data_IF_601418314207
#
_entry.id   IF_601418314207
#
_cell.length_a   1.000
_cell.length_b   1.000
_cell.length_c   1.000
_cell.angle_alpha   90.00
_cell.angle_beta   90.00
_cell.angle_gamma   90.00
#
_symmetry.space_group_name_H-M   'P 1'
#
loop_
_entity.id
_entity.type
_entity.pdbx_description
1 polymer ?
#
# COMPACT_ATOMS: atom_id res chain seq x y z
N UNK A 1 -13.33 4.54 -7.02
CA UNK A 1 -14.37 4.82 -7.75
C UNK A 1 -13.45 3.67 -9.11
N UNK A 2 -12.67 3.87 -9.17
CA UNK A 2 -11.97 2.59 -10.07
C UNK A 2 -12.12 0.83 -9.90
N UNK A 3 -11.72 0.77 -8.90
CA UNK A 3 -11.67 -0.17 -8.00
C UNK A 3 -12.95 -1.14 -8.12
N UNK A 4 -14.01 0.11 -7.66
CA UNK A 4 -15.33 -0.55 -7.78
C UNK A 4 -16.25 -0.90 -9.18
N UNK A 5 -15.45 -0.08 -9.96
CA UNK A 5 -15.77 -0.18 -11.39
C UNK A 5 -14.88 -1.47 -11.76
N UNK A 6 -14.13 -2.04 -11.88
CA UNK A 6 -13.10 -3.43 -11.84
C UNK A 6 -14.22 -4.49 -11.79
N UNK A 7 -14.73 -4.13 -10.12
CA UNK A 7 -15.25 -5.60 -9.46
C UNK A 7 -16.51 -5.42 -10.12
N UNK A 8 -17.09 -4.33 -10.18
CA UNK A 8 -18.25 -4.43 -10.50
C UNK A 8 -18.79 -5.46 -12.26
N UNK A 9 -17.61 -5.47 -13.02
CA UNK A 9 -17.18 -5.26 -14.66
C UNK A 9 -16.62 -7.62 -14.39
N UNK A 10 -16.26 -7.82 -13.52
CA UNK A 10 -15.41 -8.91 -13.17
C UNK A 10 -15.82 -10.13 -11.90
N UNK A 11 -15.82 -11.53 -12.45
CA UNK A 11 -16.48 -12.07 -11.44
C UNK A 11 -15.77 -12.40 -10.83
N UNK A 12 -14.18 -12.81 -10.68
CA UNK A 12 -13.24 -13.80 -10.07
C UNK A 12 -12.06 -12.84 -9.86
N UNK A 13 -11.83 -11.61 -10.31
CA UNK A 13 -10.80 -10.75 -10.38
C UNK A 13 -10.88 -10.12 -8.55
N UNK A 14 -9.74 -10.04 -7.99
CA UNK A 14 -9.56 -9.43 -6.74
C UNK A 14 -8.79 -8.00 -7.12
N UNK A 15 -9.67 -7.11 -6.41
CA UNK A 15 -8.99 -5.71 -6.38
C UNK A 15 -8.33 -5.51 -5.37
N UNK A 16 -7.44 -5.12 -5.73
CA UNK A 16 -6.12 -4.15 -4.48
C UNK A 16 -5.87 -2.59 -4.63
N UNK A 17 -5.79 -2.16 -3.72
CA UNK A 17 -6.01 -0.35 -3.93
C UNK A 17 -4.53 -0.15 -2.93
N UNK A 18 -3.62 0.08 -3.71
CA UNK A 18 -2.42 -0.02 -3.24
C UNK A 18 -1.69 1.21 -2.65
N UNK A 19 -1.84 2.33 -2.37
CA UNK A 19 -2.50 2.15 -1.22
C UNK A 19 -3.40 3.78 -1.31
N UNK A 20 -4.61 3.73 -0.38
CA UNK A 20 -5.17 4.71 -0.20
C UNK A 20 -4.43 5.54 0.91
N UNK A 21 -4.36 6.92 0.82
CA UNK A 21 -4.07 7.70 2.11
C UNK A 21 -5.14 8.28 2.88
N UNK A 22 -5.12 7.15 4.08
CA UNK A 22 -6.06 7.50 4.80
C UNK A 22 -6.53 8.93 5.54
N UNK A 23 -5.26 9.28 6.05
CA UNK A 23 -5.51 10.76 6.68
C UNK A 23 -6.27 11.82 6.08
N UNK A 24 -6.24 11.49 4.53
CA UNK A 24 -6.52 12.84 3.30
C UNK A 24 -8.00 12.22 3.37
N UNK A 25 -8.84 11.36 3.95
CA UNK A 25 -10.46 10.86 3.80
C UNK A 25 -11.23 11.00 5.17
N UNK A 26 -12.38 11.64 4.53
CA UNK A 26 -13.50 11.99 6.12
C UNK A 26 -13.67 10.51 6.22
N UNK A 27 -13.40 10.23 7.22
CA UNK A 27 -13.68 8.76 7.66
C UNK A 27 -14.36 7.90 7.37
N UNK A 28 -15.90 8.56 8.15
CA UNK A 28 -17.18 8.06 7.42
C UNK A 28 -17.15 8.05 6.24
N UNK A 29 -16.66 8.90 4.91
CA UNK A 29 -17.15 8.64 3.62
C UNK A 29 -16.30 7.64 3.43
N UNK A 30 -15.08 7.33 3.66
CA UNK A 30 -14.59 6.16 3.53
C UNK A 30 -15.02 4.70 4.01
N UNK A 31 -15.89 5.00 5.21
CA UNK A 31 -16.15 3.45 5.66
C UNK A 31 -17.18 3.10 4.57
N UNK A 32 -18.11 3.95 4.22
CA UNK A 32 -19.36 4.36 3.39
C UNK A 32 -18.64 3.57 1.96
N UNK A 33 -17.70 4.07 1.30
CA UNK A 33 -17.05 3.94 0.04
C UNK A 33 -16.53 2.03 -0.06
N UNK A 34 -15.70 2.11 1.19
CA UNK A 34 -15.05 0.46 1.08
C UNK A 34 -16.46 -0.47 1.51
N UNK A 35 -17.64 -0.25 1.47
CA UNK A 35 -18.49 -0.93 2.08
C UNK A 35 -19.12 -1.44 1.12
N UNK A 36 -19.39 -0.43 0.55
CA UNK A 36 -20.23 -0.36 -0.95
C UNK A 36 -19.51 -1.21 -2.42
N UNK A 37 -18.33 -0.58 -2.28
CA UNK A 37 -17.05 -1.34 -3.10
C UNK A 37 -16.78 -2.69 -2.32
N UNK A 38 -17.02 -3.30 -1.45
CA UNK A 38 -16.98 -4.63 -1.14
C UNK A 38 -18.06 -5.50 -1.26
N UNK A 39 -19.41 -4.74 -1.20
CA UNK A 39 -20.52 -5.44 -1.43
C UNK A 39 -20.78 -5.55 -2.90
N UNK A 40 -20.39 -4.44 -3.84
CA UNK A 40 -20.35 -4.52 -5.14
C UNK A 40 -19.00 -5.67 -5.53
N UNK A 41 -18.25 -5.98 -4.97
CA UNK A 41 -17.13 -6.74 -5.10
C UNK A 41 -17.44 -8.53 -4.75
N UNK A 42 -18.14 -8.77 -4.29
CA UNK A 42 -18.64 -9.74 -3.48
C UNK A 42 -17.42 -10.10 -2.42
N UNK A 43 -16.62 -9.22 -1.39
CA UNK A 43 -15.57 -9.50 -0.87
C UNK A 43 -14.19 -9.50 -1.86
N UNK A 44 -14.56 -9.27 -2.80
CA UNK A 44 -13.25 -9.25 -3.59
C UNK A 44 -12.24 -7.90 -3.63
N UNK A 45 -12.61 -7.31 -2.34
CA UNK A 45 -11.61 -5.89 -2.37
C UNK A 45 -10.94 -6.39 -1.34
N UNK A 46 -9.28 -5.05 -1.90
CA UNK A 46 -8.44 -5.45 -0.48
C UNK A 46 -8.20 -3.64 -0.67
N UNK A 47 -8.30 -3.36 0.62
CA UNK A 47 -7.44 -1.90 0.32
C UNK A 47 -6.76 -1.63 1.75
N UNK A 48 -5.00 -1.12 1.14
CA UNK A 48 -4.10 -1.10 2.00
C UNK A 48 -4.66 0.57 2.23
N UNK A 49 -4.19 0.36 3.58
CA UNK A 49 -4.10 2.49 4.19
C UNK A 49 -2.75 2.71 4.68
N UNK A 50 -2.34 3.40 3.79
CA UNK A 50 -1.16 4.21 4.05
C UNK A 50 -0.89 5.91 4.58
N UNK A 51 -0.10 6.37 5.40
CA UNK A 51 -0.07 8.02 5.38
C UNK A 51 0.33 8.53 4.71
N UNK A 52 1.49 8.20 3.36
CA UNK A 52 2.02 8.72 2.54
C UNK A 52 2.90 9.69 3.21
N UNK A 53 3.71 10.26 2.23
CA UNK A 53 4.84 11.02 2.79
C UNK A 53 5.38 12.26 2.15
N UNK A 54 4.47 12.24 1.08
CA UNK A 54 4.58 14.10 0.26
C UNK A 54 3.81 14.82 0.79
N UNK A 55 4.29 16.03 1.53
CA UNK A 55 3.49 17.25 2.28
C UNK A 55 3.13 18.30 1.21
N UNK A 56 3.41 17.78 0.58
CA UNK A 56 2.49 18.70 -0.71
C UNK A 56 0.52 18.28 -1.03
N UNK A 57 0.82 17.04 -0.72
CA UNK A 57 -0.36 16.01 -1.02
C UNK A 57 -1.55 16.90 0.42
N UNK A 58 -0.90 16.96 1.46
CA UNK A 58 -1.53 17.06 2.70
C UNK A 58 -1.76 18.91 2.56
N UNK A 59 -0.73 19.38 1.88
CA UNK A 59 -1.72 20.86 1.58
C UNK A 59 -2.59 21.24 0.65
N UNK A 60 -2.85 20.52 -0.15
CA UNK A 60 -3.80 20.66 -1.44
C UNK A 60 -5.43 20.29 -0.81
N UNK A 61 -5.58 19.28 0.28
CA UNK A 61 -6.52 18.56 1.15
C UNK A 61 -6.26 19.75 1.85
N UNK A 62 -5.43 20.23 2.42
CA UNK A 62 -5.69 21.29 3.73
C UNK A 62 -5.60 20.85 5.12
N UNK A 63 -4.60 19.61 5.00
CA UNK A 63 -4.57 18.89 6.10
C UNK A 63 -3.12 18.93 6.85
N UNK A 64 -2.84 19.04 7.90
CA UNK A 64 -1.71 19.26 8.23
C UNK A 64 -0.72 17.71 8.15
N UNK A 65 0.36 18.10 7.69
CA UNK A 65 1.16 16.66 7.49
C UNK A 65 1.73 16.30 8.80
N UNK A 66 2.03 16.98 9.56
CA UNK A 66 2.55 16.55 11.17
C UNK A 66 1.68 15.79 11.84
N UNK A 67 0.14 15.79 11.52
CA UNK A 67 -0.93 15.03 11.77
C UNK A 67 -1.04 13.97 11.87
N UNK A 68 -0.77 13.40 10.11
CA UNK A 68 -1.07 12.12 9.69
C UNK A 68 -0.98 11.09 10.55
N UNK A 69 0.05 11.10 11.36
CA UNK A 69 -0.25 9.80 12.58
C UNK A 69 -1.34 9.62 13.09
N UNK A 70 -1.93 10.88 13.81
CA UNK A 70 -3.03 10.97 14.76
C UNK A 70 -3.78 10.82 13.69
N UNK A 71 -4.16 11.37 12.67
CA UNK A 71 -5.34 10.88 11.47
C UNK A 71 -5.45 9.83 11.32
N UNK A 72 -4.24 9.23 11.17
CA UNK A 72 -4.70 7.15 10.81
C UNK A 72 -5.46 6.82 11.96
N UNK A 73 -4.89 6.94 13.45
CA UNK A 73 -5.10 6.77 14.87
C UNK A 73 -6.97 6.75 14.55
N UNK A 74 -7.41 8.02 14.27
CA UNK A 74 -8.08 8.51 14.66
C UNK A 74 -9.58 7.44 13.24
N UNK A 75 -9.33 7.86 12.03
CA UNK A 75 -9.39 6.90 10.88
C UNK A 75 -9.83 5.36 11.06
N UNK A 76 -9.04 4.69 11.35
CA UNK A 76 -8.70 3.39 12.10
C UNK A 76 -10.15 2.91 13.12
N UNK A 77 -9.73 3.98 13.85
CA UNK A 77 -10.73 3.77 15.06
C UNK A 77 -11.97 4.06 14.57
N UNK A 78 -12.29 4.90 13.76
CA UNK A 78 -13.90 5.32 13.36
C UNK A 78 -14.00 4.12 12.37
N UNK A 79 -13.67 3.91 11.28
CA UNK A 79 -13.59 2.65 10.87
C UNK A 79 -14.29 1.51 11.05
N UNK A 80 -13.27 0.89 12.17
CA UNK A 80 -13.53 -0.47 13.44
C UNK A 80 -14.78 -0.47 13.70
N UNK A 81 -15.12 1.16 14.16
CA UNK A 81 -16.42 1.64 14.94
C UNK A 81 -17.83 1.51 14.44
N UNK A 82 -17.71 1.93 12.59
CA UNK A 82 -19.16 2.03 11.87
C UNK A 82 -18.89 0.51 11.55
N UNK A 83 -18.31 0.05 11.30
CA UNK A 83 -18.41 -1.18 10.46
C UNK A 83 -18.91 -2.65 11.80
N UNK A 84 -18.93 -2.14 12.59
CA UNK A 84 -18.98 -3.12 13.88
C UNK A 84 -20.35 -2.86 14.27
N UNK A 85 -20.99 -1.55 14.03
CA UNK A 85 -22.17 -1.01 14.22
C UNK A 85 -23.76 -1.53 13.67
N UNK A 86 -24.63 -2.07 13.51
CA UNK A 86 -26.02 -2.62 13.29
C UNK A 86 -26.47 -0.99 12.10
N UNK A 87 -26.24 -0.31 13.09
CA UNK A 87 -26.60 0.98 12.37
C UNK A 87 -26.21 2.03 11.34
N UNK A 88 -25.27 1.00 11.01
CA UNK A 88 -23.99 1.50 9.80
C UNK A 88 -24.72 1.44 8.20
N UNK A 89 -25.07 1.90 7.52
CA UNK A 89 -25.71 1.35 6.31
C UNK A 89 -25.50 1.79 5.03
N UNK A 90 -25.30 1.71 4.07
CA UNK A 90 -24.88 0.45 4.20
C UNK A 90 -23.52 0.11 4.53
N UNK A 91 -24.37 -1.25 5.51
CA UNK A 91 -22.81 -2.57 6.32
C UNK A 91 -21.97 -2.99 5.01
N UNK A 92 -20.41 -3.48 5.31
CA UNK A 92 -19.79 -4.38 4.63
C UNK A 92 -20.31 -5.58 4.48
N UNK A 93 -20.56 -6.29 3.30
CA UNK A 93 -20.62 -7.64 3.19
C UNK A 93 -19.55 -8.60 3.67
N UNK A 94 -18.41 -8.38 4.00
CA UNK A 94 -17.72 -9.04 4.44
C UNK A 94 -17.20 -8.85 6.13
N UNK A 95 -17.45 -10.30 6.50
CA UNK A 95 -17.03 -9.75 8.02
C UNK A 95 -15.83 -9.94 8.82
N UNK A 96 -15.78 -9.88 10.12
CA UNK A 96 -16.06 -8.74 10.73
C UNK A 96 -15.79 -7.24 9.63
N UNK A 97 -15.28 -6.93 8.93
CA UNK A 97 -15.08 -6.08 8.00
C UNK A 97 -14.67 -6.03 6.59
N UNK A 98 -14.58 -5.52 6.03
CA UNK A 98 -13.92 -5.42 4.60
C UNK A 98 -12.43 -5.93 5.42
N UNK A 99 -11.59 -6.07 4.07
CA UNK A 99 -10.22 -7.01 3.98
C UNK A 99 -9.68 -5.43 3.69
N UNK A 100 -8.76 -5.17 5.08
CA UNK A 100 -8.46 -3.99 5.07
C UNK A 100 -6.65 -3.77 6.11
N UNK A 101 -5.67 -3.72 5.24
CA UNK A 101 -4.37 -3.79 5.28
C UNK A 101 -3.58 -2.32 6.16
N UNK A 102 -2.88 -2.10 6.90
CA UNK A 102 -2.22 -1.33 7.38
C UNK A 102 -0.73 -1.32 6.45
N UNK A 103 -0.26 -0.43 5.99
CA UNK A 103 0.66 0.05 5.45
C UNK A 103 1.80 0.74 5.39
N UNK A 104 2.83 0.87 5.95
CA UNK A 104 4.33 1.00 5.70
C UNK A 104 5.43 0.66 6.59
N UNK A 105 6.71 1.04 6.31
CA UNK A 105 7.89 0.47 6.69
C UNK A 105 8.19 1.14 7.90
N UNK A 106 7.43 1.67 9.26
CA UNK A 106 8.11 1.97 10.53
C UNK A 106 7.09 1.21 11.76
N UNK A 107 8.11 1.39 12.96
CA UNK A 107 7.49 0.37 13.76
C UNK A 107 5.64 1.42 14.32
N UNK A 108 5.80 2.30 14.09
CA UNK A 108 4.48 2.71 14.18
C UNK A 108 3.47 2.33 13.41
N UNK A 109 3.60 2.23 11.87
CA UNK A 109 2.70 1.12 11.27
C UNK A 109 2.63 -0.42 12.31
N UNK A 110 3.25 -0.70 12.15
CA UNK A 110 3.19 -2.15 12.84
C UNK A 110 2.06 -2.64 14.70
N UNK A 111 2.50 -1.13 15.31
CA UNK A 111 2.10 -0.82 16.13
C UNK A 111 0.13 -0.82 16.33
N UNK A 112 -0.13 0.20 14.77
CA UNK A 112 -1.44 0.48 14.30
C UNK A 112 -2.37 -0.74 14.25
N UNK A 113 -1.26 -1.95 12.75
CA UNK A 113 -2.37 -3.18 12.73
C UNK A 113 -2.50 -3.96 13.89
N UNK A 114 -1.08 -4.02 14.61
CA UNK A 114 -1.49 -5.00 15.58
C UNK A 114 -2.56 -4.42 16.56
N UNK A 115 -2.59 -3.59 16.95
CA UNK A 115 -3.34 -2.45 17.94
C UNK A 115 -5.13 -2.81 17.40
N UNK A 116 -5.35 -2.92 16.28
CA UNK A 116 -6.44 -3.37 15.90
C UNK A 116 -6.69 -4.78 14.89
N UNK A 117 -6.32 -5.62 15.42
CA UNK A 117 -5.81 -6.69 14.86
C UNK A 117 -5.64 -6.76 13.16
N UNK A 118 -5.64 -5.59 12.54
CA UNK A 118 -5.13 -5.81 11.07
C UNK A 118 -3.94 -6.33 10.20
N UNK A 119 -4.10 -6.76 8.92
CA UNK A 119 -3.05 -7.10 8.64
C UNK A 119 -1.75 -5.89 8.24
N UNK A 120 -0.82 -6.31 7.99
CA UNK A 120 0.83 -5.42 8.06
C UNK A 120 0.90 -5.62 6.41
N UNK A 121 1.04 -4.96 5.86
CA UNK A 121 1.24 -4.53 4.38
C UNK A 121 2.71 -3.80 4.26
N UNK A 122 3.70 -4.28 3.85
CA UNK A 122 5.00 -3.85 4.05
C UNK A 122 5.25 -3.47 2.26
N UNK A 123 6.08 -2.13 2.03
CA UNK A 123 6.29 -2.47 0.80
C UNK A 123 7.67 -2.67 0.31
N UNK A 124 8.89 -3.06 1.29
CA UNK A 124 10.20 -4.10 0.84
C UNK A 124 9.96 -5.02 1.97
N UNK A 125 11.19 -5.57 1.93
CA UNK A 125 12.00 -6.65 2.03
C UNK A 125 12.26 -6.41 3.78
N UNK A 126 11.36 -6.33 5.07
CA UNK A 126 11.09 -5.73 6.26
C UNK A 126 11.47 -6.89 7.41
N UNK A 127 11.67 -8.62 7.54
CA UNK A 127 12.03 -8.66 8.33
C UNK A 127 11.57 -8.64 10.07
N UNK A 128 12.84 -7.62 10.63
CA UNK A 128 12.45 -7.29 11.82
C UNK A 128 11.28 -6.61 12.15
N UNK A 129 10.88 -5.72 11.07
CA UNK A 129 9.22 -5.12 11.18
C UNK A 129 8.53 -6.31 11.29
N UNK A 130 8.53 -7.40 10.26
CA UNK A 130 7.63 -8.12 10.12
C UNK A 130 7.47 -8.98 11.60
N UNK A 131 8.67 -9.51 12.64
CA UNK A 131 8.85 -10.13 13.90
C UNK A 131 8.08 -9.24 14.60
N UNK A 132 8.75 -7.86 14.80
CA UNK A 132 7.95 -6.94 15.93
C UNK A 132 6.49 -6.88 15.86
N UNK A 133 5.76 -6.63 14.79
CA UNK A 133 4.32 -6.73 14.46
C UNK A 133 3.57 -8.24 14.61
N UNK A 134 4.40 -9.57 14.31
CA UNK A 134 3.86 -10.63 15.35
C UNK A 134 4.29 -10.61 16.65
N UNK A 135 5.06 -10.07 17.18
CA UNK A 135 4.98 -10.08 18.94
C UNK A 135 4.00 -9.20 19.18
N UNK A 136 3.51 -8.43 18.34
CA UNK A 136 2.71 -7.03 19.28
C UNK A 136 1.11 -8.41 18.79
N UNK A 137 0.84 -8.92 18.02
CA UNK A 137 -0.44 -9.47 17.64
C UNK A 137 -0.34 -10.17 18.69
N UNK A 138 0.64 -11.31 19.25
CA UNK A 138 0.68 -12.50 19.67
C UNK A 138 0.42 -12.00 21.52
N UNK A 139 0.54 -10.61 21.81
CA UNK A 139 0.55 -10.03 22.89
C UNK A 139 -1.05 -9.32 23.07
N UNK A 140 -1.46 -9.03 22.00
CA UNK A 140 -2.75 -8.35 22.07
C UNK A 140 -3.99 -9.88 21.73
N UNK A 141 -3.41 -11.12 21.69
CA UNK A 141 -4.34 -12.26 21.25
C UNK A 141 -4.37 -12.15 20.10
N UNK A 142 -4.16 -11.49 18.64
CA UNK A 142 -4.54 -11.84 17.31
C UNK A 142 -3.45 -12.69 16.29
N UNK A 143 -4.31 -13.21 15.65
CA UNK A 143 -3.41 -14.01 14.68
C UNK A 143 -2.77 -12.85 13.41
N UNK A 144 -1.73 -12.52 13.27
CA UNK A 144 -1.04 -12.04 12.41
C UNK A 144 -0.62 -12.47 11.33
N UNK A 145 -1.43 -11.45 10.12
CA UNK A 145 -1.28 -11.50 9.03
C UNK A 145 -0.27 -10.30 8.15
N UNK A 146 0.99 -10.84 7.44
CA UNK A 146 2.14 -10.27 6.81
C UNK A 146 1.99 -10.12 5.23
N UNK A 147 1.94 -8.95 4.96
CA UNK A 147 2.35 -9.03 3.54
C UNK A 147 3.60 -8.14 3.34
N UNK A 148 4.63 -9.13 2.68
CA UNK A 148 6.08 -8.57 2.58
C UNK A 148 6.66 -9.28 1.25
N UNK A 149 7.31 -8.21 0.48
CA UNK A 149 8.01 -8.67 -0.69
C UNK A 149 9.39 -9.71 -0.49
N UNK A 150 9.46 -10.79 -0.68
CA UNK A 150 10.60 -11.42 -1.02
C UNK A 150 12.08 -10.46 -1.11
N UNK A 151 13.02 -10.94 -0.40
CA UNK A 151 14.44 -10.11 -0.78
C UNK A 151 14.66 -10.52 -1.92
N UNK A 152 15.30 -9.34 -2.48
CA UNK A 152 15.47 -9.02 -3.78
C UNK A 152 14.25 -9.24 -5.29
N UNK A 153 13.04 -9.00 -4.56
CA UNK A 153 12.24 -8.71 -5.55
C UNK A 153 12.39 -8.05 -6.61
N UNK A 154 12.01 -7.88 -7.96
CA UNK A 154 11.85 -7.12 -8.91
C UNK A 154 10.46 -6.20 -8.46
N UNK A 155 10.29 -4.96 -8.42
CA UNK A 155 9.47 -3.71 -8.36
C UNK A 155 8.70 -3.96 -9.71
N UNK A 156 8.94 -4.06 -10.88
CA UNK A 156 8.83 -4.00 -12.14
C UNK A 156 9.49 -5.02 -13.23
N UNK A 157 8.58 -5.44 -14.16
CA UNK A 157 9.03 -6.41 -15.39
C UNK A 157 8.70 -5.79 -16.37
N UNK A 158 9.48 -5.53 -17.66
CA UNK A 158 9.05 -5.65 -18.63
C UNK A 158 9.11 -6.89 -19.57
N UNK A 159 8.09 -6.82 -20.28
CA UNK A 159 7.83 -8.00 -21.75
C UNK A 159 8.37 -7.05 -22.91
N UNK A 160 9.82 -7.42 -23.96
CA UNK A 160 9.96 -6.95 -25.31
C UNK A 160 10.84 -8.26 -25.76
N UNK A 161 10.48 -8.36 -26.87
CA UNK A 161 11.22 -8.90 -27.53
C UNK A 161 12.50 -9.00 -27.79
N UNK A 162 13.39 -7.44 -27.49
CA UNK A 162 14.84 -7.51 -27.29
C UNK A 162 14.91 -6.56 -25.97
N UNK A 163 15.41 -7.16 -25.19
CA UNK A 163 15.67 -7.01 -23.81
C UNK A 163 16.47 -5.56 -23.59
N UNK A 164 17.24 -5.66 -24.27
CA UNK A 164 18.46 -4.20 -24.70
C UNK A 164 17.46 -2.79 -25.28
N UNK A 165 16.99 -2.58 -25.99
CA UNK A 165 16.02 -2.05 -27.23
C UNK A 165 15.04 -1.59 -25.84
N UNK A 166 14.42 -2.51 -25.13
CA UNK A 166 13.59 -1.73 -24.07
C UNK A 166 14.10 -1.31 -22.96
N UNK A 167 15.65 -1.48 -22.29
CA UNK A 167 16.15 -0.47 -22.00
C UNK A 167 16.44 1.20 -22.29
N UNK A 168 16.95 0.95 -23.77
CA UNK A 168 17.45 2.22 -24.77
C UNK A 168 15.89 2.73 -24.42
N UNK A 169 14.64 2.43 -24.84
CA UNK A 169 13.76 2.75 -25.45
C UNK A 169 12.90 3.85 -23.68
N UNK A 170 12.89 2.65 -22.55
CA UNK A 170 12.46 3.09 -21.09
C UNK A 170 13.48 3.74 -20.48
N UNK A 171 14.76 3.58 -20.28
CA UNK A 171 15.30 3.55 -19.16
C UNK A 171 15.22 4.94 -18.81
N UNK A 172 15.60 5.82 -19.85
CA UNK A 172 15.63 7.36 -18.67
C UNK A 172 14.57 7.54 -18.22
N UNK A 173 12.99 6.92 -18.26
CA UNK A 173 11.98 6.95 -18.05
C UNK A 173 11.80 6.38 -16.02
N UNK A 174 12.39 5.34 -16.25
CA UNK A 174 12.66 4.80 -14.85
C UNK A 174 13.92 5.74 -13.86
N UNK A 175 14.83 5.86 -14.58
CA UNK A 175 15.71 6.97 -14.08
C UNK A 175 15.20 8.22 -13.49
N UNK A 176 14.51 8.41 -14.13
CA UNK A 176 13.45 10.15 -14.03
C UNK A 176 12.51 10.08 -12.60
N UNK A 177 12.04 8.71 -12.76
CA UNK A 177 11.06 7.91 -11.75
C UNK A 177 11.74 8.03 -10.27
N UNK A 178 12.93 7.23 -10.25
CA UNK A 178 14.09 6.33 -8.90
C UNK A 178 13.96 8.15 -8.52
N UNK A 179 14.65 9.25 -9.70
CA UNK A 179 14.91 10.69 -8.59
C UNK A 179 13.75 11.18 -8.03
N UNK A 180 12.54 11.32 -8.46
CA UNK A 180 11.53 11.87 -8.44
C UNK A 180 11.16 11.35 -6.89
N UNK A 181 11.17 9.79 -6.61
CA UNK A 181 10.89 9.19 -5.97
C UNK A 181 11.77 8.91 -4.41
N UNK A 182 12.92 9.35 -4.70
CA UNK A 182 14.02 9.28 -4.31
C UNK A 182 13.63 11.19 -3.13
N UNK A 183 13.54 11.84 -4.03
CA UNK A 183 13.17 13.61 -3.57
C UNK A 183 12.30 13.55 -2.66
N UNK A 184 11.19 12.76 -3.08
CA UNK A 184 9.81 12.68 -2.62
C UNK A 184 10.01 11.96 -0.43
N UNK A 185 10.83 11.33 -0.59
CA UNK A 185 11.32 10.49 0.47
C UNK A 185 11.99 10.34 1.10
N UNK A 186 13.12 11.71 1.36
CA UNK A 186 14.02 12.36 1.93
C UNK A 186 15.06 10.99 1.96
N UNK A 187 15.25 10.26 1.02
CA UNK A 187 16.33 9.27 1.59
C UNK A 187 15.70 7.56 2.61
N UNK A 188 14.18 8.05 3.24
CA UNK A 188 14.14 7.36 4.44
C UNK A 188 13.03 5.93 4.04
N UNK A 189 12.46 6.22 2.78
CA UNK A 189 11.00 5.62 2.56
C UNK A 189 11.47 4.43 1.03
N UNK A 190 11.62 3.17 1.90
CA UNK A 190 11.49 1.79 1.65
C UNK A 190 10.37 1.80 0.24
N UNK A 191 10.99 2.27 -1.01
CA UNK A 191 10.04 1.80 -1.77
C UNK A 191 10.50 0.25 -2.37
N UNK A 192 8.87 -0.51 -2.67
CA UNK A 192 9.43 -1.65 -3.57
C UNK A 192 10.11 -1.34 -4.82
N UNK A 193 10.27 -0.20 -5.52
CA UNK A 193 10.76 0.32 -6.74
C UNK A 193 12.18 0.54 -6.40
N UNK A 194 12.43 1.00 -5.49
CA UNK A 194 13.76 1.75 -5.03
C UNK A 194 13.90 1.42 -3.50
N UNK A 195 14.90 0.81 -3.33
CA UNK A 195 15.78 0.50 -1.87
C UNK A 195 16.25 1.38 -1.09
N UNK A 196 17.22 1.57 -0.64
CA UNK A 196 17.59 2.61 0.27
C UNK A 196 19.38 3.15 -0.43
N UNK A 197 19.22 2.82 -1.49
CA UNK A 197 20.70 2.95 -2.68
C UNK A 197 19.99 3.81 -3.21
N UNK A 198 21.26 4.92 -3.53
CA UNK A 198 21.20 6.55 -4.46
C UNK A 198 21.13 6.05 -5.74
N UNK A 199 20.28 6.57 -6.36
CA UNK A 199 20.04 6.20 -8.02
C UNK A 199 20.30 7.31 -8.60
N UNK A 200 21.80 7.68 -9.36
CA UNK A 200 21.92 9.00 -10.19
C UNK A 200 22.05 8.09 -11.58
N UNK A 201 22.46 7.52 -11.58
CA UNK A 201 22.50 6.92 -13.36
C UNK A 201 21.44 5.57 -13.37
N UNK A 202 21.43 5.82 -15.03
CA UNK A 202 20.78 4.12 -15.64
C UNK A 202 21.32 3.13 -15.25
N UNK A 203 22.89 2.83 -15.08
CA UNK A 203 23.85 2.11 -14.27
C UNK A 203 23.40 1.61 -13.10
N UNK A 204 23.06 2.56 -11.83
CA UNK A 204 22.55 2.42 -10.78
C UNK A 204 21.02 1.79 -11.03
N UNK A 205 20.10 1.92 -11.68
CA UNK A 205 18.80 1.46 -11.98
C UNK A 205 19.04 0.12 -12.29
N UNK A 206 19.57 0.03 -13.09
CA UNK A 206 20.04 -1.65 -13.54
C UNK A 206 20.72 -2.20 -12.44
N UNK A 207 21.33 -2.04 -11.64
CA UNK A 207 22.31 -2.46 -10.76
C UNK A 207 21.39 -2.72 -9.27
N UNK A 208 20.78 -1.89 -9.28
CA UNK A 208 19.61 -2.00 -8.41
C UNK A 208 19.10 -3.00 -8.43
N UNK A 209 18.65 -3.93 -9.73
CA UNK A 209 18.21 -5.22 -10.01
C UNK A 209 16.73 -4.98 -9.81
N UNK A 210 15.78 -4.09 -9.57
CA UNK A 210 14.68 -3.79 -9.38
C UNK A 210 13.35 -3.81 -10.59
N UNK A 211 14.11 -3.74 -11.31
CA UNK A 211 13.60 -3.96 -12.76
C UNK A 211 14.57 -4.61 -13.61
N UNK A 212 13.06 -5.24 -14.52
CA UNK A 212 14.24 -6.53 -15.34
C UNK A 212 13.31 -6.02 -16.53
N UNK A 213 13.86 -6.30 -17.78
CA UNK A 213 13.46 -6.74 -19.13
C UNK A 213 13.36 -7.97 -20.04
N UNK A 214 12.49 -8.59 -19.72
CA UNK A 214 12.40 -9.91 -20.22
C UNK A 214 11.90 -9.84 -21.38
N UNK A 215 12.46 -11.08 -22.33
CA UNK A 215 11.51 -11.87 -23.40
C UNK A 215 10.16 -12.48 -22.57
N UNK A 216 9.26 -12.69 -24.04
CA UNK A 216 7.69 -13.49 -23.74
C UNK A 216 8.32 -14.78 -23.88
N UNK A 217 8.26 -15.59 -23.12
CA UNK A 217 8.11 -17.39 -23.23
C UNK A 217 7.27 -17.43 -24.26
N UNK A 218 7.42 -18.13 -25.18
CA UNK A 218 6.73 -18.63 -26.32
C UNK A 218 6.01 -19.16 -26.03
#
# INVERSE_FOLDING_TARGET
>A
MTAAVLLARTERVVASVDCALGPLWHPVRLAEDIAMADTIGGGRLIVTLGLGYRPVEYELFGTPFNDRGRLMDDLLETLMSLWSSPEFTPGPLTRPHPTVFVGGSVRATARRAARHGLPLNLPSHLPELADYYRELCADAGHSPIVVMPPPRSRGMVFLHEDPDQAWAELGEHYLWEARVYSGWSGGEVHSFMHGSETIETLDDVKAAGRIASCRPSS
#
